data_IF_190112652041
#
_entry.id   IF_190112652041
#
_cell.length_a   1.000
_cell.length_b   1.000
_cell.length_c   1.000
_cell.angle_alpha   90.00
_cell.angle_beta   90.00
_cell.angle_gamma   90.00
#
_symmetry.space_group_name_H-M   'P 1'
#
loop_
_entity.id
_entity.type
_entity.pdbx_description
1 polymer ?
#
# COMPACT_ATOMS: atom_id res chain seq x y z
N UNK A 1 -10.47 -42.18 -22.01
CA UNK A 1 -10.03 -41.09 -20.20
C UNK A 1 -9.15 -39.76 -20.47
N UNK A 2 -10.14 -38.43 -20.48
CA UNK A 2 -9.23 -37.48 -21.16
C UNK A 2 -7.83 -37.45 -19.35
N UNK A 3 -6.74 -37.39 -19.60
CA UNK A 3 -5.85 -36.86 -18.73
C UNK A 3 -5.56 -35.50 -18.76
N UNK A 4 -5.98 -35.17 -17.46
CA UNK A 4 -6.22 -33.88 -16.93
C UNK A 4 -4.60 -33.12 -17.04
N UNK A 5 -4.81 -32.31 -17.90
CA UNK A 5 -3.40 -31.23 -17.99
C UNK A 5 -2.92 -31.11 -16.86
N UNK A 6 -1.64 -31.42 -16.54
CA UNK A 6 -0.80 -30.81 -15.31
C UNK A 6 -1.58 -29.21 -14.85
N UNK A 7 -1.84 -29.08 -13.93
CA UNK A 7 -2.19 -27.66 -13.46
C UNK A 7 -0.54 -27.02 -13.17
N UNK A 8 -0.40 -25.63 -14.01
CA UNK A 8 0.61 -24.88 -14.42
C UNK A 8 0.83 -24.37 -12.64
N UNK A 9 2.18 -24.62 -12.11
CA UNK A 9 2.19 -24.22 -10.56
C UNK A 9 2.40 -22.81 -10.88
N UNK A 10 1.94 -22.57 -9.50
CA UNK A 10 1.28 -21.23 -8.94
C UNK A 10 2.73 -19.99 -8.66
N UNK A 11 3.21 -19.08 -9.26
CA UNK A 11 4.00 -18.32 -8.80
C UNK A 11 4.30 -18.12 -7.81
N UNK A 12 5.28 -18.42 -6.97
CA UNK A 12 5.62 -17.54 -5.93
C UNK A 12 5.90 -16.10 -6.09
N UNK A 13 5.02 -15.67 -4.83
CA UNK A 13 4.69 -14.23 -4.46
C UNK A 13 6.48 -13.53 -3.91
N UNK A 14 7.01 -12.36 -4.56
CA UNK A 14 7.66 -12.07 -4.25
C UNK A 14 7.51 -10.93 -2.91
N UNK A 15 8.61 -10.90 -2.27
CA UNK A 15 8.81 -10.11 -0.91
C UNK A 15 8.61 -8.77 -1.40
N UNK A 16 7.46 -8.02 -0.74
CA UNK A 16 7.58 -6.23 -0.54
C UNK A 16 7.54 -5.75 0.46
N UNK A 17 7.18 -4.48 0.84
CA UNK A 17 7.00 -3.57 1.41
C UNK A 17 6.80 -1.93 1.76
N UNK A 18 5.80 -1.72 1.94
CA UNK A 18 5.25 -0.21 2.02
C UNK A 18 4.74 0.00 3.27
N UNK A 19 4.40 1.80 3.23
CA UNK A 19 4.39 2.55 4.15
C UNK A 19 3.26 3.17 4.41
N UNK A 20 2.39 3.26 4.91
CA UNK A 20 1.10 4.41 5.14
C UNK A 20 1.60 5.45 6.03
N UNK A 21 2.25 6.55 5.75
CA UNK A 21 2.50 7.75 6.24
C UNK A 21 1.08 8.59 6.86
N UNK A 22 0.95 8.54 7.99
CA UNK A 22 -0.19 9.40 8.39
C UNK A 22 0.08 10.40 8.88
N UNK A 23 -0.21 11.84 8.82
CA UNK A 23 -0.62 13.19 9.28
C UNK A 23 -1.13 13.13 11.02
N UNK A 24 -0.23 13.72 11.77
CA UNK A 24 -1.24 14.49 13.06
C UNK A 24 -2.94 15.10 12.65
N UNK A 25 -2.74 14.95 11.46
CA UNK A 25 -4.44 15.93 10.63
C UNK A 25 -4.63 14.54 10.15
N UNK A 26 -4.47 13.04 10.59
CA UNK A 26 -4.82 12.15 9.86
C UNK A 26 -4.61 11.99 8.21
N UNK A 27 -4.38 12.53 7.63
CA UNK A 27 -4.16 12.85 5.95
C UNK A 27 -3.14 11.59 5.73
N UNK A 28 -3.52 11.17 4.50
CA UNK A 28 -2.28 10.01 4.19
C UNK A 28 -1.72 10.28 2.91
N UNK A 29 -0.13 10.12 2.62
CA UNK A 29 0.44 10.18 1.76
C UNK A 29 0.17 9.31 0.38
N UNK A 30 -0.13 9.24 -0.86
CA UNK A 30 -0.14 8.99 -1.72
C UNK A 30 0.55 9.15 -2.87
N UNK A 31 0.76 8.35 -3.35
CA UNK A 31 1.71 8.61 -4.92
C UNK A 31 1.06 8.81 -6.15
N UNK A 32 1.12 9.48 -7.13
CA UNK A 32 1.05 9.27 -8.37
C UNK A 32 1.65 8.42 -9.61
N UNK A 33 1.59 6.96 -9.85
CA UNK A 33 2.50 6.42 -10.62
C UNK A 33 2.08 7.01 -12.23
N UNK A 34 2.78 7.78 -12.57
CA UNK A 34 2.42 7.71 -14.41
C UNK A 34 2.36 6.94 -15.29
N UNK A 35 2.03 7.36 -16.47
CA UNK A 35 1.36 6.61 -17.44
C UNK A 35 2.21 5.05 -17.74
N UNK A 36 3.75 5.51 -17.89
CA UNK A 36 4.32 4.50 -18.01
C UNK A 36 4.81 3.06 -17.70
N UNK A 37 4.34 3.15 -15.95
CA UNK A 37 4.77 2.01 -15.39
C UNK A 37 3.86 0.69 -16.21
N UNK A 38 4.71 -0.25 -15.69
CA UNK A 38 4.59 -1.71 -16.11
C UNK A 38 3.65 -2.45 -15.15
N UNK A 39 2.96 -2.07 -13.85
CA UNK A 39 1.93 -1.93 -13.07
C UNK A 39 1.36 -0.82 -12.53
N UNK A 40 0.66 -1.29 -12.92
CA UNK A 40 -1.02 -0.11 -11.89
C UNK A 40 -1.03 1.44 -12.74
N UNK A 41 -0.59 1.67 -13.69
CA UNK A 41 -0.65 2.74 -14.33
C UNK A 41 -1.79 3.44 -14.13
N UNK A 42 -1.48 4.69 -13.55
CA UNK A 42 -2.27 5.81 -13.19
C UNK A 42 -3.02 5.96 -11.88
N UNK A 43 -2.51 4.93 -11.00
CA UNK A 43 -3.04 4.76 -9.89
C UNK A 43 -2.46 5.42 -8.51
N UNK A 44 -3.30 5.70 -7.42
CA UNK A 44 -2.82 6.15 -6.50
C UNK A 44 -1.99 5.13 -5.79
N UNK A 45 -1.22 5.05 -4.72
CA UNK A 45 -0.53 4.03 -4.06
C UNK A 45 0.12 4.52 -2.88
N UNK A 46 0.38 3.48 -2.04
CA UNK A 46 1.51 3.99 -1.28
C UNK A 46 3.07 3.97 -1.25
N UNK A 47 4.04 4.76 -1.18
CA UNK A 47 5.34 4.28 -1.36
C UNK A 47 5.47 2.65 -1.02
N UNK A 48 6.32 2.29 -1.85
CA UNK A 48 6.47 0.72 -1.25
C UNK A 48 7.20 0.38 -2.73
N UNK A 49 7.57 -1.49 -2.43
CA UNK A 49 8.61 -2.07 -3.69
C UNK A 49 9.13 -3.12 -2.94
N UNK A 50 9.69 -3.70 -3.88
CA UNK A 50 10.37 -5.36 -3.54
C UNK A 50 11.62 -5.10 -2.51
N UNK A 51 11.69 -6.07 -1.81
CA UNK A 51 12.87 -6.45 -0.34
C UNK A 51 13.93 -6.34 -1.71
N UNK A 52 14.70 -5.75 -1.58
CA UNK A 52 16.03 -5.89 -2.47
C UNK A 52 17.00 -6.42 -1.21
N UNK A 53 17.99 -7.34 -1.72
CA UNK A 53 19.16 -8.01 -0.74
C UNK A 53 20.14 -7.45 -0.19
N UNK A 54 20.28 -6.95 -1.45
CA UNK A 54 21.57 -5.64 -1.30
C UNK A 54 21.12 -4.39 -0.19
N UNK A 55 20.18 -3.69 -0.58
CA UNK A 55 19.73 -2.63 0.37
C UNK A 55 18.82 -2.94 1.59
N UNK A 56 18.53 -3.99 1.74
CA UNK A 56 17.46 -4.33 2.98
C UNK A 56 18.18 -5.38 3.40
N UNK A 57 18.61 -5.98 3.19
CA UNK A 57 19.15 -7.66 3.61
C UNK A 57 18.77 -9.24 3.44
N UNK A 58 18.73 -10.07 3.58
CA UNK A 58 18.65 -10.91 3.08
C UNK A 58 17.11 -11.44 3.68
N UNK A 59 16.76 -12.29 2.76
CA UNK A 59 15.40 -13.09 3.18
C UNK A 59 15.44 -14.72 2.88
N UNK A 60 14.93 -15.45 3.30
CA UNK A 60 15.17 -16.83 3.38
C UNK A 60 14.16 -17.18 2.25
N UNK A 61 14.78 -18.17 1.78
CA UNK A 61 14.18 -18.93 0.67
C UNK A 61 13.01 -19.30 0.13
N UNK A 62 12.44 -19.33 -1.16
CA UNK A 62 10.97 -19.78 -1.30
C UNK A 62 10.60 -21.20 -0.54
N UNK A 63 11.02 -22.22 -0.70
CA UNK A 63 10.95 -23.24 0.51
C UNK A 63 10.42 -22.95 2.00
N UNK A 64 10.86 -22.04 2.31
CA UNK A 64 11.13 -21.39 3.75
C UNK A 64 9.76 -20.14 3.90
N UNK A 65 8.97 -19.94 2.87
CA UNK A 65 8.29 -18.96 2.75
C UNK A 65 7.09 -18.79 3.84
N UNK A 66 7.12 -18.96 4.81
CA UNK A 66 6.43 -18.49 6.15
C UNK A 66 7.55 -17.39 6.99
N UNK A 67 8.84 -18.26 7.09
CA UNK A 67 9.68 -17.21 7.26
C UNK A 67 10.20 -15.99 6.52
N UNK A 68 10.57 -16.51 4.94
CA UNK A 68 10.37 -15.80 4.01
C UNK A 68 9.33 -14.11 4.38
N UNK A 69 8.32 -14.20 4.27
CA UNK A 69 7.44 -13.22 4.65
C UNK A 69 7.42 -12.38 6.01
N UNK A 70 7.67 -12.91 6.97
CA UNK A 70 7.90 -12.89 8.26
C UNK A 70 8.20 -11.24 8.19
N UNK A 71 7.66 -10.70 9.36
CA UNK A 71 7.65 -9.06 9.73
C UNK A 71 9.56 -9.38 10.32
N UNK A 72 10.48 -8.54 9.78
CA UNK A 72 11.77 -8.24 9.95
C UNK A 72 12.71 -7.16 9.56
N UNK A 73 14.09 -7.20 9.97
CA UNK A 73 14.73 -5.53 9.41
C UNK A 73 14.48 -5.89 7.87
N UNK A 74 14.67 -6.84 6.82
CA UNK A 74 14.68 -6.25 5.75
C UNK A 74 13.51 -5.82 5.18
N UNK A 75 12.72 -6.23 5.49
CA UNK A 75 10.88 -5.62 5.50
C UNK A 75 10.92 -4.24 5.82
N UNK A 76 11.29 -3.72 7.01
CA UNK A 76 11.10 -2.68 7.42
C UNK A 76 12.27 -1.43 6.92
N UNK A 77 13.64 -2.05 6.31
CA UNK A 77 14.42 -1.05 5.84
C UNK A 77 13.90 -1.11 4.65
N UNK A 78 13.47 -1.72 3.70
CA UNK A 78 12.65 -2.00 2.28
C UNK A 78 11.91 -1.12 2.49
N UNK A 79 10.24 -0.83 3.43
CA UNK A 79 9.83 0.45 3.38
C UNK A 79 10.34 1.86 3.73
N UNK A 80 10.85 1.73 4.82
CA UNK A 80 11.72 3.30 4.76
C UNK A 80 12.41 3.37 3.28
N UNK A 81 13.30 2.65 2.66
CA UNK A 81 14.08 2.90 1.59
C UNK A 81 13.35 2.98 0.45
N UNK A 82 12.57 2.42 -0.10
CA UNK A 82 10.97 2.60 -0.93
C UNK A 82 10.45 3.96 -0.48
N UNK A 83 10.02 4.47 0.60
CA UNK A 83 9.52 5.65 1.34
C UNK A 83 10.46 6.95 0.52
N UNK A 84 12.04 7.02 0.84
CA UNK A 84 12.53 7.41 0.17
C UNK A 84 12.85 7.61 -1.21
N UNK A 85 13.02 6.72 -2.07
CA UNK A 85 13.19 6.50 -2.94
C UNK A 85 12.34 7.29 -4.25
N UNK A 86 10.58 7.03 -3.49
CA UNK A 86 9.85 7.13 -4.59
C UNK A 86 8.93 8.51 -3.51
N UNK A 87 8.98 8.82 -2.74
CA UNK A 87 8.43 10.74 -2.05
C UNK A 87 9.57 11.60 -1.92
N UNK A 88 11.13 11.11 -1.06
CA UNK A 88 11.87 12.20 -0.78
C UNK A 88 11.61 12.17 0.41
N UNK A 89 10.80 11.86 1.38
CA UNK A 89 10.70 12.23 2.67
C UNK A 89 11.74 10.42 3.07
N UNK A 90 11.91 11.60 4.63
CA UNK A 90 13.62 10.44 4.79
C UNK A 90 12.93 9.94 6.47
N UNK A 91 12.42 9.05 6.64
CA UNK A 91 12.03 8.13 7.95
C UNK A 91 13.75 7.73 8.80
N UNK A 92 14.23 8.58 9.22
CA UNK A 92 15.56 7.84 9.62
C UNK A 92 15.87 8.93 11.00
N UNK A 93 16.71 8.26 11.71
CA UNK A 93 16.89 9.09 13.35
C UNK A 93 18.59 9.40 12.89
N UNK A 94 19.26 11.03 13.53
CA UNK A 94 20.25 10.65 14.05
C UNK A 94 20.97 10.11 15.70
N UNK A 95 22.00 10.52 15.84
CA UNK A 95 22.45 10.16 16.65
C UNK A 95 21.82 10.26 18.64
N UNK A 96 21.21 11.63 17.98
CA UNK A 96 20.08 11.66 19.11
C UNK A 96 18.92 11.38 19.46
N UNK A 97 18.60 10.04 18.69
CA UNK A 97 17.04 9.58 18.65
C UNK A 97 15.77 9.99 17.81
N UNK A 98 16.20 11.29 17.52
CA UNK A 98 15.05 12.11 16.81
C UNK A 98 15.34 11.86 14.86
N UNK A 99 13.78 11.99 14.53
CA UNK A 99 14.40 12.51 13.47
C UNK A 99 15.18 13.51 12.44
N UNK A 100 15.78 12.65 11.51
CA UNK A 100 16.90 13.86 10.98
C UNK A 100 16.63 14.27 9.38
N UNK A 101 16.59 15.71 10.32
CA UNK A 101 16.47 16.65 9.38
C UNK A 101 17.46 17.07 8.49
N UNK A 102 17.74 16.70 7.13
CA UNK A 102 19.00 17.34 6.39
C UNK A 102 18.49 17.99 5.79
N UNK A 103 19.11 19.24 4.90
CA UNK A 103 18.85 19.90 4.04
C UNK A 103 18.56 19.51 2.56
N UNK A 104 17.47 19.81 2.04
CA UNK A 104 16.84 19.43 0.33
C UNK A 104 17.74 18.78 -0.52
N UNK A 105 19.40 19.49 -0.75
CA UNK A 105 20.16 19.08 -1.44
C UNK A 105 21.13 17.73 -1.30
N UNK A 106 20.96 18.02 0.09
CA UNK A 106 21.87 17.02 0.43
C UNK A 106 21.04 15.23 0.42
N UNK A 107 19.49 15.47 0.58
CA UNK A 107 18.70 14.37 0.16
C UNK A 107 18.05 14.57 -0.50
N UNK A 108 18.36 15.34 -1.63
CA UNK A 108 17.94 14.85 -3.44
C UNK A 108 19.41 14.39 -3.83
N UNK A 109 20.63 14.39 -3.20
CA UNK A 109 21.64 13.87 -3.97
C UNK A 109 22.00 12.24 -3.36
N UNK A 110 21.31 12.37 -2.38
CA UNK A 110 21.50 10.89 -1.66
C UNK A 110 20.37 9.80 -2.23
N UNK A 111 19.36 10.19 -2.28
CA UNK A 111 18.00 10.12 -3.01
C UNK A 111 18.45 9.33 -4.50
N UNK A 112 18.69 9.96 -5.11
CA UNK A 112 19.68 9.70 -6.80
C UNK A 112 20.57 8.42 -6.70
N UNK A 113 21.31 8.96 -5.39
CA UNK A 113 22.69 7.70 -5.52
C UNK A 113 21.99 6.30 -5.13
N UNK A 114 21.00 6.23 -4.14
CA UNK A 114 20.37 5.44 -3.83
C UNK A 114 19.57 4.34 -4.72
N UNK A 115 18.71 5.66 -5.17
CA UNK A 115 17.91 5.14 -6.42
C UNK A 115 18.32 4.66 -7.43
N UNK A 116 19.68 4.94 -7.83
CA UNK A 116 20.55 5.10 -9.45
C UNK A 116 21.39 3.14 -8.67
N UNK A 117 21.29 2.76 -7.64
CA UNK A 117 22.52 1.54 -6.96
C UNK A 117 23.90 2.17 -7.34
N UNK A 118 23.83 3.32 -6.52
CA UNK A 118 25.06 3.83 -6.72
C UNK A 118 25.91 3.64 -5.08
N UNK A 119 24.89 3.66 -4.38
CA UNK A 119 25.27 3.71 -2.59
C UNK A 119 23.96 3.20 -2.20
N UNK A 120 24.30 1.86 -1.24
CA UNK A 120 23.35 1.37 -0.25
C UNK A 120 22.85 2.84 0.45
N UNK A 121 21.55 2.15 0.77
CA UNK A 121 20.52 3.40 1.64
C UNK A 121 21.21 2.97 3.08
N UNK A 122 21.29 2.38 3.59
CA UNK A 122 22.09 2.17 5.14
C UNK A 122 23.45 2.61 5.23
N UNK A 123 24.34 2.72 3.93
CA UNK A 123 25.76 2.98 4.03
C UNK A 123 26.00 4.84 3.61
N UNK A 124 24.29 5.30 2.94
CA UNK A 124 24.26 6.31 3.03
C UNK A 124 24.05 7.29 4.12
N UNK A 125 22.89 6.53 4.77
CA UNK A 125 22.85 6.92 6.01
C UNK A 125 23.65 7.25 7.19
N UNK A 126 24.70 6.28 7.21
CA UNK A 126 25.69 5.95 8.38
C UNK A 126 26.75 7.39 7.85
N UNK A 127 26.77 7.63 6.62
CA UNK A 127 27.56 8.84 6.08
C UNK A 127 27.14 10.03 6.56
N UNK A 128 25.39 10.19 6.48
CA UNK A 128 25.22 11.36 6.65
C UNK A 128 24.75 11.52 8.74
N UNK A 129 25.49 9.97 9.05
CA UNK A 129 25.12 10.53 10.75
C UNK A 129 23.96 10.09 11.01
N UNK A 130 23.50 9.00 10.59
CA UNK A 130 21.80 8.80 10.87
C UNK A 130 21.67 7.38 10.74
N UNK A 131 20.27 6.36 11.00
CA UNK A 131 20.01 5.34 11.17
C UNK A 131 18.83 5.31 10.53
N UNK A 132 18.19 3.89 9.74
CA UNK A 132 16.96 3.81 9.72
C UNK A 132 16.11 4.04 10.76
N UNK A 133 14.62 4.46 10.68
CA UNK A 133 13.83 4.33 11.91
C UNK A 133 13.35 3.15 11.89
N UNK A 134 13.16 2.17 11.62
CA UNK A 134 12.63 0.36 11.74
C UNK A 134 11.40 0.38 13.09
N UNK A 135 12.11 1.30 14.47
CA UNK A 135 10.88 1.27 15.26
C UNK A 135 9.84 2.09 15.39
N UNK A 136 9.79 3.29 14.65
CA UNK A 136 8.56 3.98 13.92
C UNK A 136 7.70 3.47 12.98
N UNK A 137 8.37 2.41 12.68
CA UNK A 137 6.89 1.39 12.07
C UNK A 137 6.10 0.21 12.64
N UNK A 138 4.63 0.70 12.57
CA UNK A 138 3.80 -0.11 13.39
C UNK A 138 3.38 -1.18 12.16
N UNK A 139 3.19 -2.75 12.01
CA UNK A 139 2.76 -3.54 11.24
C UNK A 139 1.49 -3.75 11.09
N UNK A 140 1.11 -3.68 9.79
CA UNK A 140 -0.54 -3.17 9.64
C UNK A 140 -1.38 -4.27 9.14
N UNK A 141 -0.87 -4.78 8.09
CA UNK A 141 -1.53 -6.12 7.51
C UNK A 141 -0.73 -6.30 6.05
N UNK A 142 -0.94 -8.01 5.98
CA UNK A 142 -0.55 -8.29 4.76
C UNK A 142 -1.43 -8.21 3.45
N UNK A 143 -1.00 -7.85 2.20
CA UNK A 143 -1.72 -7.87 0.78
C UNK A 143 -1.01 -8.93 0.17
N UNK A 144 -1.33 -9.73 -0.60
CA UNK A 144 -0.70 -10.80 -1.31
C UNK A 144 -1.75 -10.99 -2.88
N UNK A 145 -1.12 -10.75 -3.64
CA UNK A 145 -1.44 -10.70 -5.03
C UNK A 145 -2.33 -12.10 -5.55
N UNK A 146 -3.56 -12.18 -6.07
CA UNK A 146 -4.23 -13.57 -6.40
C UNK A 146 -3.15 -14.24 -7.21
N UNK A 147 -3.94 -15.61 -7.37
CA UNK A 147 -3.11 -16.40 -7.97
C UNK A 147 -3.01 -16.35 -9.57
N UNK A 148 -4.21 -16.01 -10.14
CA UNK A 148 -4.18 -16.30 -11.81
C UNK A 148 -2.74 -14.94 -12.54
N UNK A 149 -2.22 -14.09 -11.45
CA UNK A 149 -1.50 -12.91 -12.40
C UNK A 149 -0.29 -13.94 -12.35
N UNK A 150 0.85 -13.50 -13.23
CA UNK A 150 2.11 -13.69 -13.91
C UNK A 150 3.25 -12.70 -12.66
N UNK A 151 2.80 -12.09 -12.01
CA UNK A 151 3.62 -11.03 -10.97
C UNK A 151 3.43 -10.88 -10.11
N UNK A 152 3.21 -11.67 -8.64
CA UNK A 152 2.96 -11.58 -7.43
C UNK A 152 3.58 -10.59 -6.84
N UNK A 153 2.74 -10.47 -5.77
CA UNK A 153 3.69 -9.66 -4.72
C UNK A 153 3.01 -9.98 -3.37
N UNK A 154 3.61 -10.25 -2.17
CA UNK A 154 2.91 -10.46 -1.10
C UNK A 154 3.93 -9.22 0.00
N UNK A 155 3.19 -8.31 0.11
CA UNK A 155 3.42 -6.97 0.70
C UNK A 155 3.14 -6.38 1.81
N UNK A 156 4.01 -6.31 2.86
CA UNK A 156 3.70 -6.08 4.20
C UNK A 156 3.65 -4.63 4.25
N UNK A 157 2.36 -4.08 4.77
CA UNK A 157 2.17 -2.87 5.14
C UNK A 157 2.52 -2.33 6.56
N UNK A 158 3.11 -1.15 6.49
CA UNK A 158 3.57 -0.30 8.11
C UNK A 158 2.53 0.69 8.12
N UNK A 159 2.35 1.11 9.06
CA UNK A 159 1.82 2.28 9.94
C UNK A 159 2.88 3.05 10.16
N UNK A 160 3.15 4.75 9.68
CA UNK A 160 4.12 5.58 10.24
C UNK A 160 3.15 6.73 10.82
N UNK A 161 3.01 6.82 12.15
CA UNK A 161 2.41 8.06 12.35
C UNK A 161 3.10 9.51 12.65
N UNK A 162 4.66 9.60 12.42
CA UNK A 162 5.36 10.44 12.52
C UNK A 162 5.56 11.22 10.87
N UNK A 163 4.94 11.86 11.04
CA UNK A 163 5.25 13.09 9.22
C UNK A 163 6.41 14.04 10.04
N UNK A 164 7.30 14.33 9.65
CA UNK A 164 8.25 15.69 9.83
C UNK A 164 6.92 16.30 9.73
N UNK A 165 7.26 17.83 10.39
CA UNK A 165 5.82 18.77 10.19
C UNK A 165 6.53 19.82 9.17
N UNK A 166 7.75 19.76 8.44
CA UNK A 166 8.17 20.33 7.05
C UNK A 166 8.46 19.75 6.09
N UNK A 167 7.70 18.45 6.19
CA UNK A 167 7.80 17.27 4.96
C UNK A 167 6.78 17.01 3.65
N UNK A 168 5.68 18.04 4.27
CA UNK A 168 4.11 18.44 3.05
C UNK A 168 4.35 19.87 2.71
N UNK A 169 3.93 19.91 1.41
CA UNK A 169 4.31 21.11 1.10
C UNK A 169 3.08 21.95 1.89
N UNK A 170 3.38 23.08 2.37
CA UNK A 170 2.19 23.99 3.05
C UNK A 170 1.37 24.42 1.76
N UNK A 171 -0.22 23.83 2.70
CA UNK A 171 -1.39 24.30 1.49
C UNK A 171 -1.36 24.86 0.59
N UNK A 172 -1.22 24.35 -0.90
CA UNK A 172 -1.20 24.77 -2.19
C UNK A 172 -3.06 25.67 -2.00
N UNK A 173 -2.83 27.00 -3.01
CA UNK A 173 -3.84 27.81 -1.79
C UNK A 173 -5.14 27.16 -3.47
N UNK A 174 -6.41 26.87 -2.75
CA UNK A 174 -7.75 27.09 -3.56
C UNK A 174 -7.80 27.73 -4.73
N UNK A 175 -7.35 27.66 -5.76
CA UNK A 175 -7.74 28.18 -7.33
C UNK A 175 -7.19 28.35 -8.48
N UNK A 176 -7.81 28.60 -9.69
CA UNK A 176 -7.37 27.05 -10.48
C UNK A 176 -6.33 28.01 -11.79
N UNK A 177 -5.21 26.80 -12.22
CA UNK A 177 -4.58 26.83 -13.65
C UNK A 177 -3.93 27.92 -13.87
N UNK A 178 -2.23 27.95 -13.25
CA UNK A 178 -0.90 28.74 -13.97
C UNK A 178 -0.26 27.30 -14.19
N UNK A 179 0.45 27.06 -15.33
CA UNK A 179 1.51 26.21 -16.00
C UNK A 179 2.59 26.89 -15.43
N UNK A 180 3.36 26.43 -14.41
CA UNK A 180 4.81 26.33 -13.81
C UNK A 180 6.09 25.70 -14.82
N UNK A 181 5.32 26.65 -16.28
CA UNK A 181 7.09 26.20 -16.74
C UNK A 181 8.70 26.46 -16.10
N UNK A 182 9.61 25.16 -15.49
CA UNK A 182 11.03 25.20 -15.31
C UNK A 182 11.34 24.36 -15.95
N UNK A 183 12.87 24.26 -16.22
CA UNK A 183 13.23 23.98 -17.44
C UNK A 183 13.52 22.47 -17.14
N UNK A 184 13.14 21.80 -18.67
CA UNK A 184 13.22 20.54 -19.04
C UNK A 184 14.62 20.19 -19.06
N UNK A 185 15.32 19.37 -18.21
CA UNK A 185 16.17 18.47 -18.81
C UNK A 185 15.99 16.99 -18.41
N UNK A 186 15.66 15.93 -18.82
CA UNK A 186 16.40 14.38 -18.70
C UNK A 186 15.96 13.70 -17.84
N UNK A 187 15.32 13.36 -16.59
CA UNK A 187 14.85 11.84 -16.17
C UNK A 187 13.59 11.93 -16.62
N UNK A 188 13.81 10.26 -17.01
CA UNK A 188 12.58 9.75 -17.45
C UNK A 188 11.59 9.08 -16.51
N UNK A 189 10.86 9.78 -16.35
CA UNK A 189 9.16 9.84 -15.78
C UNK A 189 8.69 8.13 -15.17
N UNK A 190 9.32 7.57 -14.15
CA UNK A 190 8.57 6.80 -13.36
C UNK A 190 7.54 7.30 -11.85
N UNK A 191 7.73 8.72 -11.18
CA UNK A 191 6.57 9.16 -10.45
C UNK A 191 7.25 10.32 -10.51
N UNK A 192 5.98 11.57 -11.00
CA UNK A 192 6.32 12.85 -10.81
C UNK A 192 5.68 12.90 -9.42
N UNK A 193 6.33 13.82 -8.24
CA UNK A 193 5.78 14.20 -6.99
C UNK A 193 4.37 15.75 -7.47
N UNK A 194 3.59 14.67 -7.60
CA UNK A 194 2.10 15.67 -7.41
C UNK A 194 1.77 15.44 -5.95
N UNK A 195 2.73 15.87 -4.74
CA UNK A 195 2.51 15.44 -3.66
C UNK A 195 1.22 16.34 -2.80
N UNK A 196 -0.02 15.94 -2.91
CA UNK A 196 -0.99 16.40 -2.75
C UNK A 196 -1.15 15.73 -1.40
N UNK A 197 -1.29 16.47 0.11
CA UNK A 197 -2.04 15.92 1.70
C UNK A 197 -3.19 16.01 0.91
N UNK A 198 -4.08 14.81 1.11
CA UNK A 198 -5.46 14.28 0.43
C UNK A 198 -5.90 14.54 2.12
N UNK A 199 -6.93 15.30 2.62
CA UNK A 199 -7.27 15.23 3.82
C UNK A 199 -8.29 13.76 3.15
N UNK A 200 -8.85 12.66 4.60
CA UNK A 200 -9.55 11.55 4.51
C UNK A 200 -10.63 11.69 3.71
N UNK A 201 -10.88 12.94 2.79
CA UNK A 201 -11.88 12.66 1.50
C UNK A 201 -10.92 11.48 0.58
N UNK A 202 -11.42 10.00 0.39
CA UNK A 202 -10.94 9.13 -0.39
C UNK A 202 -10.87 9.62 -1.85
N UNK A 203 -9.63 9.47 -2.31
CA UNK A 203 -9.53 9.64 -3.88
C UNK A 203 -10.19 8.31 -4.59
N UNK A 204 -10.82 8.47 -5.78
CA UNK A 204 -11.55 7.35 -6.36
C UNK A 204 -10.68 6.02 -6.65
N UNK A 205 -11.17 4.93 -5.59
CA UNK A 205 -9.97 3.90 -5.68
C UNK A 205 -9.93 2.79 -6.68
N UNK A 206 -8.46 2.75 -7.09
CA UNK A 206 -7.91 2.19 -8.05
C UNK A 206 -7.15 0.81 -7.89
N UNK A 207 -6.47 0.77 -6.48
CA UNK A 207 -5.66 0.08 -6.25
C UNK A 207 -5.55 -0.29 -4.76
N UNK A 208 -5.18 -1.93 -4.13
CA UNK A 208 -4.97 -2.63 -2.62
C UNK A 208 -4.55 -0.95 -2.23
N UNK A 209 -4.01 0.38 -2.20
CA UNK A 209 -3.62 1.13 -1.54
C UNK A 209 -4.66 2.16 -1.35
N UNK A 210 -5.99 2.04 -2.25
CA UNK A 210 -7.26 2.80 -1.89
C UNK A 210 -8.13 1.94 -1.09
N UNK A 211 -7.76 0.84 -1.44
CA UNK A 211 -8.37 -0.44 -0.06
C UNK A 211 -8.31 -0.24 1.09
N UNK A 212 -6.54 -0.40 1.34
CA UNK A 212 -6.35 0.00 2.65
C UNK A 212 -6.51 1.01 3.07
N UNK A 213 -6.58 2.56 2.53
CA UNK A 213 -6.67 3.79 2.58
C UNK A 213 -8.38 3.86 4.02
N UNK A 214 -8.94 3.13 3.10
CA UNK A 214 -10.53 2.78 3.38
C UNK A 214 -10.32 2.09 4.01
N UNK A 215 -9.51 0.84 4.65
CA UNK A 215 -9.88 0.29 5.71
C UNK A 215 -9.22 0.82 7.10
N UNK A 216 -7.74 1.94 6.60
CA UNK A 216 -7.22 2.43 8.19
C UNK A 216 -8.14 3.55 8.32
N UNK A 217 -9.18 4.28 7.30
CA UNK A 217 -9.95 5.33 7.82
C UNK A 217 -11.06 4.86 9.37
N UNK A 218 -11.10 3.62 9.49
CA UNK A 218 -11.55 2.69 10.27
C UNK A 218 -11.22 3.03 11.73
N UNK A 219 -9.94 3.55 11.61
CA UNK A 219 -9.55 3.80 13.20
C UNK A 219 -9.80 5.31 13.03
N UNK A 220 -10.13 6.16 12.70
CA UNK A 220 -9.77 7.33 12.89
C UNK A 220 -11.49 8.17 13.12
N UNK A 221 -11.41 9.18 14.30
CA UNK A 221 -12.77 9.54 14.35
C UNK A 221 -13.47 10.21 13.75
N UNK A 222 -14.77 9.85 12.85
CA UNK A 222 -15.22 10.84 12.00
C UNK A 222 -15.41 11.81 11.97
N UNK A 223 -14.60 12.58 11.10
CA UNK A 223 -14.35 14.03 11.01
C UNK A 223 -15.91 14.82 10.24
N UNK A 224 -16.15 15.79 10.60
CA UNK A 224 -17.24 16.42 10.70
C UNK A 224 -18.41 16.44 9.19
N UNK A 225 -17.25 16.53 7.95
CA UNK A 225 -17.50 16.69 6.65
C UNK A 225 -17.34 15.22 5.74
N UNK A 226 -18.90 14.37 6.19
CA UNK A 226 -19.04 13.27 5.13
C UNK A 226 -19.13 13.11 3.59
N UNK A 227 -18.24 12.65 2.95
CA UNK A 227 -18.72 12.01 1.60
C UNK A 227 -19.66 11.42 1.79
N UNK A 228 -20.95 11.24 1.09
CA UNK A 228 -22.42 9.99 1.84
C UNK A 228 -21.44 8.93 0.10
N UNK A 229 -21.60 7.67 1.30
CA UNK A 229 -20.69 6.20 0.63
C UNK A 229 -19.85 5.42 1.32
N UNK A 230 -19.62 5.90 2.46
CA UNK A 230 -18.59 5.28 3.54
C UNK A 230 -19.57 5.12 4.44
N UNK A 231 -19.92 3.57 5.29
CA UNK A 231 -20.49 3.98 6.60
C UNK A 231 -19.13 4.30 7.68
N UNK A 232 -19.92 4.30 8.68
CA UNK A 232 -18.76 4.33 9.91
C UNK A 232 -18.05 3.01 10.32
N UNK A 233 -16.70 3.53 10.87
CA UNK A 233 -16.54 2.13 11.51
C UNK A 233 -16.90 1.77 12.35
N UNK A 234 -17.31 0.35 12.01
CA UNK A 234 -18.31 -0.79 12.86
C UNK A 234 -17.22 -1.83 13.27
N UNK A 235 -17.45 -1.64 14.76
CA UNK A 235 -16.52 -2.97 14.88
C UNK A 235 -16.81 -4.43 14.28
N UNK A 236 -15.62 -5.23 13.46
CA UNK A 236 -15.89 -6.04 13.49
C UNK A 236 -17.28 -7.43 14.06
N UNK A 237 -17.91 -8.01 13.46
CA UNK A 237 -19.09 -8.39 13.83
C UNK A 237 -18.70 -9.55 14.57
N UNK A 238 -18.59 -9.75 15.98
CA UNK A 238 -18.06 -11.02 16.91
C UNK A 238 -18.16 -12.09 16.37
N UNK A 239 -18.68 -12.37 15.23
CA UNK A 239 -18.92 -14.09 15.03
C UNK A 239 -17.88 -14.84 14.03
N UNK A 240 -17.59 -13.94 13.51
CA UNK A 240 -16.39 -14.82 12.39
C UNK A 240 -14.70 -14.59 12.81
N UNK A 241 -14.26 -15.77 13.13
CA UNK A 241 -13.22 -16.34 13.33
C UNK A 241 -11.52 -15.17 12.53
N UNK A 242 -12.05 -14.91 11.76
CA UNK A 242 -10.89 -13.48 11.36
C UNK A 242 -11.02 -12.07 11.97
N UNK A 243 -12.29 -12.17 12.56
CA UNK A 243 -12.21 -10.64 13.15
C UNK A 243 -11.57 -10.61 14.61
N UNK A 244 -10.95 -11.64 15.21
CA UNK A 244 -9.96 -11.89 16.13
C UNK A 244 -8.81 -11.73 16.22
N UNK A 245 -8.35 -12.05 14.37
CA UNK A 245 -7.34 -11.94 14.28
C UNK A 245 -6.25 -10.22 14.10
N UNK A 246 -5.07 -10.04 14.97
CA UNK A 246 -4.73 -8.62 15.16
C UNK A 246 -4.32 -8.27 13.87
N UNK A 247 -4.71 -6.82 13.42
CA UNK A 247 -4.71 -6.30 12.30
C UNK A 247 -2.43 -6.32 11.29
N UNK A 248 -1.95 -6.18 12.54
CA UNK A 248 -0.31 -6.73 11.96
C UNK A 248 -0.31 -8.14 11.28
N UNK A 249 -1.48 -9.33 11.82
CA UNK A 249 -1.46 -10.55 11.92
C UNK A 249 -2.16 -10.73 10.41
N UNK A 250 -3.14 -10.07 10.01
CA UNK A 250 -3.98 -10.03 8.89
C UNK A 250 -3.65 -10.34 7.47
N UNK A 251 -4.26 -11.07 6.68
CA UNK A 251 -3.35 -11.22 5.61
C UNK A 251 -4.30 -11.66 4.10
N UNK A 252 -4.66 -10.49 3.65
CA UNK A 252 -6.00 -10.22 2.59
C UNK A 252 -5.09 -10.95 1.13
N UNK A 253 -6.41 -11.83 0.38
CA UNK A 253 -6.03 -12.09 -0.76
C UNK A 253 -7.47 -11.42 -1.46
N UNK A 254 -7.45 -10.61 -2.69
CA UNK A 254 -9.05 -10.50 -3.21
C UNK A 254 -9.41 -11.65 -3.54
N UNK A 255 -10.83 -12.12 -3.83
CA UNK A 255 -11.28 -13.28 -4.32
C UNK A 255 -12.56 -12.65 -4.85
N UNK A 256 -12.96 -13.31 -5.97
CA UNK A 256 -14.15 -12.74 -6.12
C UNK A 256 -15.06 -13.67 -5.80
N UNK A 257 -16.49 -13.29 -5.08
CA UNK A 257 -17.44 -13.73 -4.43
C UNK A 257 -18.74 -13.37 -5.17
N UNK A 258 -19.00 -12.32 -6.00
CA UNK A 258 -20.13 -12.38 -7.06
C UNK A 258 -19.66 -11.40 -7.72
N UNK A 259 -20.42 -11.57 -9.24
CA UNK A 259 -20.18 -10.66 -10.49
C UNK A 259 -21.60 -10.16 -10.47
N UNK A 260 -22.00 -9.16 -10.36
CA UNK A 260 -23.08 -7.91 -10.38
C UNK A 260 -23.23 -8.34 -12.20
N UNK A 261 -25.01 -8.18 -12.35
CA UNK A 261 -25.38 -7.98 -13.60
C UNK A 261 -24.85 -6.20 -13.76
N UNK A 262 -24.91 -5.56 -12.95
CA UNK A 262 -24.18 -4.32 -13.96
C UNK A 262 -22.78 -4.14 -13.81
N UNK A 263 -22.19 -5.16 -14.40
CA UNK A 263 -20.64 -5.53 -14.88
C UNK A 263 -19.98 -5.18 -13.23
N UNK A 264 -20.12 -4.86 -12.29
CA UNK A 264 -19.15 -4.78 -11.07
C UNK A 264 -19.01 -6.11 -10.61
N UNK A 265 -17.21 -6.28 -9.85
CA UNK A 265 -17.55 -7.39 -9.00
C UNK A 265 -17.06 -7.23 -7.70
N UNK A 266 -17.84 -8.05 -7.00
CA UNK A 266 -17.67 -7.99 -5.51
C UNK A 266 -16.33 -9.00 -4.96
N UNK A 267 -15.18 -8.43 -4.45
CA UNK A 267 -13.81 -9.17 -4.17
C UNK A 267 -14.15 -9.12 -2.48
N UNK A 268 -14.46 -10.35 -2.33
CA UNK A 268 -13.93 -10.96 -0.44
C UNK A 268 -12.31 -10.74 0.00
N UNK A 269 -12.31 -9.87 1.00
CA UNK A 269 -11.35 -9.76 1.64
C UNK A 269 -10.97 -10.83 3.03
N UNK A 270 -11.66 -11.62 3.37
CA UNK A 270 -11.73 -12.69 4.21
C UNK A 270 -10.33 -13.91 4.28
N UNK A 271 -10.14 -14.05 3.04
CA UNK A 271 -9.04 -15.47 3.12
C UNK A 271 -7.73 -14.83 3.09
N UNK A 272 -6.92 -15.28 3.19
CA UNK A 272 -5.77 -15.44 2.27
C UNK A 272 -5.42 -16.80 1.98
N UNK A 273 -3.85 -16.11 0.67
CA UNK A 273 -3.94 -17.38 -0.50
C UNK A 273 -3.76 -18.78 0.01
N UNK A 274 -4.57 -19.38 -0.60
CA UNK A 274 -4.17 -21.01 0.25
C UNK A 274 -2.10 -21.82 -0.04
N UNK A 275 -1.68 -20.79 -0.88
CA UNK A 275 -0.42 -20.60 -0.68
C UNK A 275 0.19 -20.54 1.01
N UNK A 276 -0.38 -19.50 1.82
CA UNK A 276 -0.04 -18.84 2.69
C UNK A 276 -0.79 -19.37 3.76
N UNK A 277 -1.91 -20.18 3.26
CA UNK A 277 -2.38 -21.65 4.53
C UNK A 277 -1.16 -22.50 4.77
N UNK A 278 -0.66 -22.45 3.67
CA UNK A 278 0.96 -23.65 3.97
C UNK A 278 2.13 -23.22 5.26
N UNK A 279 1.50 -21.93 5.19
CA UNK A 279 3.09 -21.03 6.04
C UNK A 279 2.94 -21.21 7.65
N UNK A 280 2.08 -22.27 8.02
CA UNK A 280 2.26 -23.57 9.79
C UNK A 280 1.49 -22.63 10.36
N UNK A 281 1.80 -23.49 11.63
CA UNK A 281 0.87 -24.19 12.95
C UNK A 281 -0.12 -23.34 13.06
N UNK A 282 -1.47 -23.89 12.36
CA UNK A 282 -3.03 -23.93 13.03
C UNK A 282 -3.83 -23.01 13.68
N UNK A 283 -2.73 -21.74 13.00
CA UNK A 283 -3.56 -20.63 13.54
C UNK A 283 -4.81 -20.09 12.87
N UNK A 284 -5.76 -19.76 12.90
CA UNK A 284 -6.86 -19.09 12.22
C UNK A 284 -6.55 -17.75 11.14
N UNK A 285 -5.78 -17.76 9.90
CA UNK A 285 -4.91 -16.69 9.44
C UNK A 285 -6.62 -16.11 8.20
N UNK A 286 -6.39 -14.87 8.07
CA UNK A 286 -7.37 -14.26 7.01
C UNK A 286 -7.42 -12.91 7.54
N UNK A 287 -8.31 -12.36 6.07
CA UNK A 287 -8.35 -10.67 6.40
C UNK A 287 -9.67 -10.42 7.11
N UNK A 288 -10.36 -9.77 6.50
CA UNK A 288 -11.81 -8.65 7.06
C UNK A 288 -13.10 -9.67 5.92
N UNK A 289 -13.52 -10.08 7.11
CA UNK A 289 -14.68 -10.38 6.74
C UNK A 289 -16.10 -9.87 6.74
N UNK A 290 -15.91 -8.80 7.60
CA UNK A 290 -17.25 -7.90 7.16
C UNK A 290 -17.10 -6.57 6.27
N UNK A 291 -16.21 -6.76 5.56
CA UNK A 291 -15.69 -5.97 4.46
C UNK A 291 -15.49 -6.48 3.34
N UNK A 292 -15.93 -6.03 1.98
CA UNK A 292 -15.85 -6.47 0.54
C UNK A 292 -15.34 -5.28 -0.29
N UNK A 293 -14.83 -4.88 -1.28
CA UNK A 293 -14.02 -4.33 -2.44
C UNK A 293 -15.22 -4.65 -3.56
N UNK A 294 -16.03 -3.65 -4.21
CA UNK A 294 -16.63 -4.28 -5.20
C UNK A 294 -16.10 -2.86 -6.20
N UNK A 295 -15.61 -3.41 -7.65
CA UNK A 295 -14.84 -2.88 -8.54
C UNK A 295 -15.16 -3.01 -9.83
N UNK A 296 -14.78 -1.59 -10.76
CA UNK A 296 -15.41 -2.33 -12.51
C UNK A 296 -13.83 -3.24 -12.48
N UNK A 297 -14.03 -4.19 -12.94
CA UNK A 297 -12.42 -5.17 -13.79
C UNK A 297 -12.63 -4.65 -15.02
N UNK A 298 -13.50 -4.63 -15.93
CA UNK A 298 -13.86 -3.99 -17.34
C UNK A 298 -13.59 -2.85 -17.89
N UNK A 299 -13.23 -1.80 -17.03
CA UNK A 299 -12.90 -0.68 -17.38
C UNK A 299 -11.81 -0.45 -18.42
N UNK A 300 -11.77 0.38 -19.30
CA UNK A 300 -10.25 0.66 -20.16
C UNK A 300 -9.33 1.24 -19.03
N UNK A 301 -7.62 0.41 -19.30
CA UNK A 301 -7.05 1.14 -18.18
C UNK A 301 -7.19 0.32 -16.88
N UNK A 302 -7.80 -0.94 -16.42
CA UNK A 302 -7.37 -1.16 -15.19
C UNK A 302 -8.61 -1.52 -14.88
N UNK A 303 -8.54 -1.93 -13.29
CA UNK A 303 -9.50 -2.10 -12.38
C UNK A 303 -10.14 -0.92 -12.08
N UNK A 304 -11.13 -0.01 -12.22
CA UNK A 304 -11.34 1.87 -11.88
C UNK A 304 -13.02 1.24 -10.83
N UNK A 305 -13.26 2.46 -10.49
CA UNK A 305 -14.49 2.87 -9.58
C UNK A 305 -14.29 1.47 -8.76
N UNK A 306 -13.87 1.42 -7.79
CA UNK A 306 -13.48 0.88 -6.56
C UNK A 306 -14.34 1.47 -5.47
N UNK A 307 -14.89 0.93 -4.52
CA UNK A 307 -15.40 0.91 -3.14
C UNK A 307 -15.33 -0.10 -2.56
N UNK A 308 -14.82 0.39 -0.96
CA UNK A 308 -15.29 -0.59 0.21
C UNK A 308 -16.54 -0.32 0.57
N UNK A 309 -17.15 -1.73 1.03
CA UNK A 309 -18.45 -1.68 1.47
C UNK A 309 -18.83 -2.79 2.57
N UNK A 310 -19.80 -2.52 3.53
CA UNK A 310 -19.88 -4.04 4.22
C UNK A 310 -20.46 -5.05 3.53
N UNK A 311 -19.84 -6.43 4.34
CA UNK A 311 -20.19 -7.50 3.01
C UNK A 311 -21.38 -8.02 2.76
N UNK A 312 -22.49 -7.66 3.69
CA UNK A 312 -23.83 -8.23 3.50
C UNK A 312 -24.59 -7.19 2.92
N UNK A 313 -25.02 -6.55 2.88
CA UNK A 313 -25.32 -4.87 2.59
C UNK A 313 -25.09 -5.16 0.51
N UNK A 314 -23.70 -5.76 0.22
CA UNK A 314 -22.66 -5.72 -0.90
C UNK A 314 -23.51 -7.29 -1.64
N UNK A 315 -23.44 -8.05 -1.01
CA UNK A 315 -23.77 -9.37 -1.37
C UNK A 315 -25.29 -9.54 -2.01
N UNK A 316 -26.27 -8.65 -0.89
CA UNK A 316 -27.68 -8.64 -1.27
C UNK A 316 -28.17 -7.50 -2.08
N UNK A 317 -26.73 -6.65 -2.45
CA UNK A 317 -26.93 -5.74 -3.34
C UNK A 317 -27.80 -4.68 -2.90
N UNK A 318 -27.88 -4.23 -2.24
CA UNK A 318 -28.24 -3.33 -1.37
C UNK A 318 -26.93 -1.71 -1.93
N UNK A 319 -26.05 -1.84 -2.22
CA UNK A 319 -24.98 -0.88 -2.49
C UNK A 319 -25.14 -0.44 -3.60
N UNK A 320 -25.53 0.80 -4.39
CA UNK A 320 -25.34 1.42 -5.53
C UNK A 320 -23.62 0.90 -6.22
N UNK A 321 -23.29 1.26 -7.21
CA UNK A 321 -22.15 1.31 -8.05
C UNK A 321 -21.47 2.50 -6.82
N UNK A 322 -19.99 2.09 -7.08
CA UNK A 322 -19.06 2.94 -6.23
C UNK A 322 -19.39 4.64 -7.27
N UNK A 323 -19.41 5.71 -6.62
CA UNK A 323 -19.27 6.73 -7.18
C UNK A 323 -17.78 7.00 -8.47
N UNK A 324 -18.48 7.43 -9.60
CA UNK A 324 -17.60 7.95 -10.80
C UNK A 324 -16.94 8.74 -10.51
N UNK A 325 -16.04 9.05 -9.69
CA UNK A 325 -14.85 10.12 -9.36
C UNK A 325 -13.85 10.09 -10.83
N UNK A 326 -13.98 11.13 -11.80
CA UNK A 326 -13.50 11.52 -12.71
C UNK A 326 -12.30 12.76 -12.18
N UNK A 327 -11.45 12.55 -11.83
CA UNK A 327 -10.13 13.01 -11.83
C UNK A 327 -10.06 14.60 -12.45
#
# INVERSE_FOLDING_TARGET
MSQARPKKPIPEPSPSASVVLVSPTNQVLLLHRVKTSTSFASAHVFPGGNVDAKHDGEVPPPENAAQRHADGPAYRVAALRECFEESGILLAKGKDGKLMNLSEAVRDDGRRKVHNGEIKFGDWLEGVGAVPDVDGLIPFTRWITPPPTPKRLLTQMYLCPELPPKALPQQAPRSPLIPINGPHFGGMEHTRPNSRPIRLDPPPPTTPSACSSSLLARFFPATRNRTPGIPPAREPPPNHPTSAIPWAEKIISPRVLKVREDGYVVLGLDKASAEVEGIRDGKVRGGLFDAVVVVNLKAKGGPWNLGVFGRDEALRGEIGPPASGKL
#
